data_IF_302557428444
#
_entry.id   IF_302557428444
#
_cell.length_a   1.000
_cell.length_b   1.000
_cell.length_c   1.000
_cell.angle_alpha   90.00
_cell.angle_beta   90.00
_cell.angle_gamma   90.00
#
_symmetry.space_group_name_H-M   'P 1'
#
loop_
_entity.id
_entity.type
_entity.pdbx_description
1 polymer ?
#
# COMPACT_ATOMS: atom_id res chain seq x y z
N UNK A 1 -2.33 -21.64 16.65
CA UNK A 1 -2.39 -21.92 15.88
C UNK A 1 -1.93 -20.67 14.65
N UNK A 2 -0.45 -21.13 13.69
CA UNK A 2 -0.66 -20.42 12.37
C UNK A 2 -1.42 -20.21 11.51
N UNK A 3 -1.78 -19.33 11.15
CA UNK A 3 -2.15 -18.93 9.75
C UNK A 3 -1.90 -18.61 8.47
N UNK A 4 -1.62 -19.75 8.21
CA UNK A 4 -0.40 -19.57 6.87
C UNK A 4 -0.80 -18.89 5.77
N UNK A 5 -2.38 -19.04 5.44
CA UNK A 5 -3.29 -18.59 4.64
C UNK A 5 -3.55 -17.58 4.42
N UNK A 6 -3.71 -16.89 5.80
CA UNK A 6 -3.96 -15.71 5.88
C UNK A 6 -2.64 -14.62 5.70
N UNK A 7 -1.00 -15.42 6.02
CA UNK A 7 0.04 -15.00 5.89
C UNK A 7 0.33 -14.92 4.33
N UNK A 8 0.02 -15.33 3.90
CA UNK A 8 0.41 -15.81 2.48
C UNK A 8 -0.88 -14.71 1.80
N UNK A 9 -1.69 -14.79 1.36
CA UNK A 9 -2.35 -14.14 1.47
C UNK A 9 -2.14 -12.22 1.33
N UNK A 10 -1.80 -11.92 2.84
CA UNK A 10 -1.34 -10.17 2.81
C UNK A 10 -0.28 -9.77 2.28
N UNK A 11 1.04 -10.65 2.25
CA UNK A 11 1.79 -10.79 1.04
C UNK A 11 1.76 -10.34 0.09
N UNK A 12 0.83 -11.20 -1.19
CA UNK A 12 0.25 -11.14 -2.41
C UNK A 12 -0.77 -9.52 -1.88
N UNK A 13 -1.35 -9.13 -0.91
CA UNK A 13 -2.48 -7.86 -0.99
C UNK A 13 -1.05 -7.10 -0.67
N UNK A 14 -0.05 -7.07 -0.39
CA UNK A 14 0.83 -5.94 -0.36
C UNK A 14 1.71 -5.72 -1.33
N UNK A 15 1.81 -7.08 -2.04
CA UNK A 15 2.59 -7.44 -3.50
C UNK A 15 1.39 -5.75 -4.95
N UNK A 16 0.02 -6.50 -4.71
CA UNK A 16 -0.50 -5.56 -5.23
C UNK A 16 -0.50 -4.04 -4.67
N UNK A 17 -0.83 -3.79 -3.94
CA UNK A 17 -0.77 -2.40 -3.06
C UNK A 17 0.65 -2.03 -3.97
N UNK A 18 2.02 -2.31 -4.05
CA UNK A 18 2.98 -1.61 -4.57
C UNK A 18 2.53 -1.85 -5.79
N UNK A 19 2.36 -2.63 -6.78
CA UNK A 19 1.98 -2.30 -8.13
C UNK A 19 1.14 -1.70 -8.22
N UNK A 20 0.07 -1.32 -7.76
CA UNK A 20 -0.66 -0.53 -8.20
C UNK A 20 -0.42 0.76 -7.96
N UNK A 21 0.17 1.03 -6.63
CA UNK A 21 0.88 2.52 -6.61
C UNK A 21 2.36 3.11 -7.34
N UNK A 22 2.43 1.82 -8.52
CA UNK A 22 3.90 1.96 -9.03
C UNK A 22 2.87 2.71 -10.30
N UNK A 23 2.38 2.55 -10.73
CA UNK A 23 1.33 2.91 -11.84
C UNK A 23 1.22 4.27 -11.77
N UNK A 24 0.79 4.94 -10.32
CA UNK A 24 0.68 5.93 -10.10
C UNK A 24 2.14 7.05 -9.75
N UNK A 25 2.99 6.19 -9.32
CA UNK A 25 4.22 6.61 -9.24
C UNK A 25 4.45 8.14 -10.55
N UNK A 26 5.26 9.28 -9.58
CA UNK A 26 5.57 9.82 -8.24
C UNK A 26 3.69 10.45 -7.65
N UNK A 27 3.12 9.88 -8.22
CA UNK A 27 1.31 10.33 -7.27
C UNK A 27 1.49 8.94 -6.59
N UNK A 28 0.04 9.23 -6.37
CA UNK A 28 -0.17 7.87 -5.11
C UNK A 28 -2.10 8.04 -5.33
N UNK A 29 -2.44 6.94 -4.15
CA UNK A 29 -3.63 7.45 -4.82
C UNK A 29 -4.59 6.93 -3.04
N UNK A 30 -5.72 7.32 -3.05
CA UNK A 30 -6.30 7.42 -1.70
C UNK A 30 -6.52 5.85 -1.34
N UNK A 31 -6.85 5.76 0.24
CA UNK A 31 -7.15 4.13 0.44
C UNK A 31 -8.50 3.85 -0.39
N UNK A 32 -9.17 4.09 -0.59
CA UNK A 32 -10.99 4.21 -0.91
C UNK A 32 -10.02 3.71 -2.70
N UNK A 33 -9.29 4.16 -3.28
CA UNK A 33 -9.21 3.98 -4.90
C UNK A 33 -8.51 2.40 -4.51
N UNK A 34 -7.61 2.40 -3.37
CA UNK A 34 -7.05 1.10 -3.49
C UNK A 34 -7.89 0.11 -2.88
N UNK A 35 -8.96 0.41 -2.21
CA UNK A 35 -9.20 -0.48 -1.54
C UNK A 35 -10.50 -1.20 -2.92
N UNK A 36 -10.97 -0.35 -3.76
CA UNK A 36 -11.93 -0.53 -5.05
C UNK A 36 -10.46 -1.48 -6.34
N UNK A 37 -9.47 -0.47 -6.21
CA UNK A 37 -8.64 -1.92 -7.58
C UNK A 37 -8.65 -2.63 -6.72
N UNK A 38 -7.89 -3.22 -5.29
CA UNK A 38 -7.85 -4.39 -4.58
C UNK A 38 -8.91 -5.96 -4.80
N UNK A 39 -10.37 -4.99 -4.81
CA UNK A 39 -11.70 -5.50 -5.11
C UNK A 39 -11.71 -6.42 -6.29
N UNK A 40 -11.29 -5.07 -7.51
CA UNK A 40 -11.89 -5.63 -8.49
C UNK A 40 -10.65 -6.45 -9.10
N UNK A 41 -9.66 -6.96 -8.82
CA UNK A 41 -8.47 -7.81 -8.60
C UNK A 41 -8.84 -9.17 -8.19
N UNK A 42 -10.32 -9.27 -6.87
CA UNK A 42 -10.76 -10.31 -6.54
C UNK A 42 -10.03 -10.25 -5.15
N UNK A 43 -9.40 -9.24 -4.40
CA UNK A 43 -8.83 -9.34 -3.34
C UNK A 43 -9.60 -8.39 -2.27
N UNK A 44 -10.56 -9.34 -1.62
CA UNK A 44 -12.00 -8.65 -0.93
C UNK A 44 -11.01 -8.70 0.25
N UNK A 45 -10.63 -7.02 0.75
CA UNK A 45 -10.28 -7.05 1.96
C UNK A 45 -11.29 -5.86 2.61
N UNK A 46 -11.40 -6.05 3.97
CA UNK A 46 -11.73 -4.83 4.92
C UNK A 46 -10.96 -3.60 4.92
N UNK A 47 -11.41 -2.75 5.05
CA UNK A 47 -10.27 -1.69 5.14
C UNK A 47 -9.98 -1.61 5.92
N UNK A 48 -9.85 -2.32 7.31
CA UNK A 48 -9.10 -2.42 8.29
C UNK A 48 -7.57 -3.18 7.95
N UNK A 49 -8.17 -4.07 7.12
CA UNK A 49 -7.08 -5.01 6.90
C UNK A 49 -5.92 -4.60 5.57
N UNK A 50 -6.69 -3.37 5.03
CA UNK A 50 -5.85 -3.06 4.18
C UNK A 50 -5.00 -1.88 5.03
N UNK A 51 -5.61 -0.97 5.66
CA UNK A 51 -4.99 -0.46 6.48
C UNK A 51 -3.96 -0.89 7.32
N UNK A 52 -3.74 -2.19 7.73
CA UNK A 52 -2.96 -2.78 8.61
C UNK A 52 -1.30 -3.15 7.61
N UNK A 53 -2.19 -3.31 5.99
CA UNK A 53 -1.11 -4.01 5.12
C UNK A 53 -0.33 -2.51 4.78
N UNK A 54 -1.38 -1.37 4.31
CA UNK A 54 -0.39 0.05 4.39
C UNK A 54 0.40 0.20 5.39
N UNK A 55 0.26 -0.09 6.73
CA UNK A 55 1.16 0.62 7.65
C UNK A 55 2.54 -0.20 7.88
N UNK A 56 2.40 -1.53 7.44
CA UNK A 56 3.11 -2.52 7.32
C UNK A 56 4.36 -1.90 5.87
N UNK A 57 3.33 -1.64 5.14
CA UNK A 57 4.65 -1.08 3.77
C UNK A 57 5.19 -0.28 4.53
N UNK A 58 4.87 1.16 5.13
CA UNK A 58 5.32 2.47 5.81
C UNK A 58 6.14 2.46 6.55
N UNK A 59 6.16 1.00 7.40
CA UNK A 59 6.97 1.09 8.30
C UNK A 59 8.48 0.49 7.96
N UNK A 60 8.24 -0.52 6.95
CA UNK A 60 9.39 -0.85 6.20
C UNK A 60 10.20 0.09 4.83
N UNK A 61 9.09 1.75 5.00
CA UNK A 61 9.87 2.72 4.20
C UNK A 61 9.69 2.42 2.59
N UNK A 62 8.52 1.68 2.10
CA UNK A 62 8.17 1.60 0.55
C UNK A 62 6.84 2.19 0.24
N UNK A 63 6.08 2.42 1.10
CA UNK A 63 5.34 3.76 1.04
C UNK A 63 5.10 4.42 1.95
N UNK A 64 4.28 6.07 1.63
CA UNK A 64 4.37 6.80 2.16
C UNK A 64 3.11 7.65 2.61
N UNK A 65 2.75 8.40 3.58
CA UNK A 65 1.26 8.91 3.77
C UNK A 65 1.55 10.19 3.96
N UNK A 66 1.90 11.02 2.50
CA UNK A 66 2.09 12.47 2.89
C UNK A 66 1.38 13.48 3.65
N UNK A 67 1.92 14.52 3.96
CA UNK A 67 0.50 15.13 4.70
C UNK A 67 0.89 16.58 4.35
N UNK A 68 -0.30 17.37 4.00
CA UNK A 68 -0.47 18.64 3.07
C UNK A 68 0.33 20.08 4.58
N UNK A 69 0.88 20.83 4.82
CA UNK A 69 1.04 21.71 5.66
C UNK A 69 0.22 22.65 5.23
N UNK A 70 -0.07 23.24 4.33
CA UNK A 70 -0.90 24.12 3.87
C UNK A 70 -2.15 24.09 4.24
N UNK A 71 -3.07 25.00 5.19
CA UNK A 71 -4.62 25.09 5.37
C UNK A 71 -4.78 23.97 5.82
N UNK A 72 -4.61 23.15 6.00
CA UNK A 72 -5.79 21.52 6.75
C UNK A 72 -6.78 21.50 5.68
N UNK A 73 -7.10 22.16 4.80
CA UNK A 73 -8.56 21.56 4.26
C UNK A 73 -8.32 20.39 4.25
N UNK A 74 -7.61 19.90 3.46
CA UNK A 74 -7.25 17.84 2.97
C UNK A 74 -6.70 17.05 4.25
N UNK A 75 -7.09 17.91 5.86
CA UNK A 75 -6.66 16.85 6.67
C UNK A 75 -7.17 15.68 6.65
N UNK A 76 -8.48 15.07 6.10
CA UNK A 76 -9.12 13.75 6.57
C UNK A 76 -8.49 13.14 5.16
N UNK A 77 -8.30 13.72 4.00
CA UNK A 77 -7.83 13.08 2.49
C UNK A 77 -6.60 12.79 3.16
N UNK A 78 -5.20 13.66 3.52
CA UNK A 78 -4.09 13.07 3.44
C UNK A 78 -3.91 12.54 4.27
N UNK A 79 -4.74 12.62 5.34
CA UNK A 79 -4.32 10.89 6.23
C UNK A 79 -4.84 9.44 5.23
N UNK A 80 -5.23 9.65 3.86
CA UNK A 80 -5.88 8.62 3.36
C UNK A 80 -4.83 8.26 2.00
N UNK A 81 -4.23 9.16 1.99
CA UNK A 81 -3.65 9.08 0.28
C UNK A 81 -2.20 8.24 0.59
N UNK A 82 -1.82 7.80 -0.40
CA UNK A 82 -0.83 7.06 -0.07
C UNK A 82 0.44 6.98 -1.64
N UNK A 83 1.59 6.87 -1.46
CA UNK A 83 2.52 6.85 -2.41
C UNK A 83 3.89 5.95 -2.08
N UNK A 84 4.11 5.40 -3.02
CA UNK A 84 5.52 4.48 -3.35
C UNK A 84 6.75 5.76 -2.91
N UNK A 85 7.42 5.32 -1.71
CA UNK A 85 8.99 6.15 -1.74
C UNK A 85 9.70 5.18 -3.02
N UNK A 86 11.00 5.67 -2.66
CA UNK A 86 11.93 5.54 -3.70
C UNK A 86 12.45 4.03 -3.67
N UNK A 87 12.16 4.07 -2.25
CA UNK A 87 12.38 2.11 -1.80
C UNK A 87 11.60 1.51 -2.29
N UNK A 88 10.04 2.10 -2.29
CA UNK A 88 9.37 1.05 -3.09
C UNK A 88 9.34 1.40 -4.56
N UNK A 89 9.71 1.94 -4.90
CA UNK A 89 10.28 1.78 -6.91
C UNK A 89 10.86 0.92 -7.20
N UNK A 90 12.34 0.68 -5.87
CA UNK A 90 13.07 -0.11 -5.91
C UNK A 90 12.24 -1.49 -5.93
N UNK A 91 11.45 -1.81 -4.91
CA UNK A 91 10.94 -2.98 -4.71
C UNK A 91 10.12 -3.41 -5.86
N UNK A 92 9.31 -2.61 -6.60
CA UNK A 92 8.23 -2.76 -7.58
C UNK A 92 9.02 -3.19 -8.77
N UNK A 93 9.95 -3.07 -9.11
CA UNK A 93 11.36 -2.89 -10.05
C UNK A 93 12.20 -4.57 -9.94
N UNK A 94 11.94 -4.96 -8.48
CA UNK A 94 12.76 -5.94 -8.23
C UNK A 94 14.59 -5.77 -7.78
N UNK A 95 14.83 -4.63 -7.68
CA UNK A 95 15.80 -3.98 -7.52
C UNK A 95 16.38 -4.27 -6.15
N UNK A 96 15.26 -4.55 -5.03
CA UNK A 96 15.45 -4.94 -3.83
C UNK A 96 13.98 -6.12 -3.39
N UNK A 97 14.31 -6.78 -2.43
CA UNK A 97 13.47 -7.62 -2.49
C UNK A 97 12.86 -7.67 -0.79
N UNK A 98 11.62 -7.98 -0.41
CA UNK A 98 11.18 -8.03 0.83
C UNK A 98 10.40 -9.59 0.89
N UNK A 99 10.47 -9.87 2.06
CA UNK A 99 9.76 -11.64 2.13
C UNK A 99 8.61 -11.37 2.86
N UNK A 100 7.91 -9.85 3.59
CA UNK A 100 6.77 -9.54 3.31
C UNK A 100 5.55 -9.48 2.61
N UNK A 101 6.48 -9.36 1.00
CA UNK A 101 5.55 -8.57 0.06
C UNK A 101 6.31 -9.68 -0.94
N UNK A 102 5.31 -10.09 -1.63
CA UNK A 102 4.82 -11.27 -2.69
C UNK A 102 4.59 -10.67 -4.42
N UNK A 103 5.67 -9.94 -4.74
CA UNK A 103 5.36 -9.31 -6.35
C UNK A 103 5.66 -10.58 -7.38
#
# INVERSE_FOLDING_TARGET
MIDQDGALRNKKVRGWIVRILQRAYPAGFEIDTLHKQLNDLGYFVTKNELLANLTYLKEDGFVENPQFNAGNFYDGLSNEFYKLTTEGVNLAEGTITDKGVDL
#
